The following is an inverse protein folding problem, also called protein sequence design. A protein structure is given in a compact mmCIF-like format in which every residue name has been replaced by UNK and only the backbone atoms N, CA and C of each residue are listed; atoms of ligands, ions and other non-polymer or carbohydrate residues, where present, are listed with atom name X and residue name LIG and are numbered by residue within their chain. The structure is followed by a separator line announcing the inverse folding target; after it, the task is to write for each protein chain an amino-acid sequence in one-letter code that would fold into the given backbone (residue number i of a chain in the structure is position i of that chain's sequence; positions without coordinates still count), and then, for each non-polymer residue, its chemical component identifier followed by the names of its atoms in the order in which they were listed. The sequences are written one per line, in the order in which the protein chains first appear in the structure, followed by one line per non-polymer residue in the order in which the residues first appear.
data_IF_844359516286
#
_entry.id   IF_844359516286
#
_cell.length_a   1.000
_cell.length_b   1.000
_cell.length_c   1.000
_cell.angle_alpha   90.00
_cell.angle_beta   90.00
_cell.angle_gamma   90.00
#
_symmetry.space_group_name_H-M   'P 1'
#
loop_
_entity.id
_entity.type
_entity.pdbx_description
1 polymer ?
#
# COMPACT_ATOMS: atom_id res chain seq x y z
N UNK A 1 11.54 -22.81 4.97
CA UNK A 1 11.65 -21.38 5.28
C UNK A 1 12.56 -20.64 4.23
N UNK A 2 11.76 -19.72 3.17
CA UNK A 2 12.62 -18.59 2.53
C UNK A 2 12.71 -17.48 3.43
N UNK A 3 14.11 -17.22 4.05
CA UNK A 3 14.25 -16.15 4.43
C UNK A 3 13.44 -14.90 3.91
N UNK A 4 12.98 -14.15 4.94
CA UNK A 4 12.60 -12.76 3.64
C UNK A 4 13.70 -11.89 4.00
N UNK A 5 14.05 -12.00 2.73
CA UNK A 5 15.25 -10.58 3.02
C UNK A 5 14.73 -9.11 3.29
N UNK A 6 15.36 -8.59 3.84
CA UNK A 6 14.38 -7.21 4.60
C UNK A 6 14.57 -6.28 3.24
N UNK A 7 13.11 -5.50 3.38
CA UNK A 7 12.92 -4.36 2.72
C UNK A 7 14.26 -4.00 1.84
N UNK A 8 14.23 -4.17 0.54
CA UNK A 8 14.94 -3.68 -0.58
C UNK A 8 15.26 -2.32 0.04
N UNK A 9 16.83 -1.62 0.27
CA UNK A 9 16.98 -0.09 0.03
C UNK A 9 16.78 0.89 -0.88
N UNK A 10 16.09 0.55 -1.98
CA UNK A 10 15.52 1.47 -2.90
C UNK A 10 14.10 1.40 -2.67
N UNK A 11 13.64 0.34 -1.52
CA UNK A 11 12.09 0.86 -0.85
C UNK A 11 12.36 1.98 0.32
N UNK A 12 13.27 1.87 0.71
CA UNK A 12 13.32 3.30 2.08
C UNK A 12 13.94 4.28 1.08
N UNK A 13 14.80 4.34 0.00
CA UNK A 13 14.78 5.53 -0.65
C UNK A 13 13.71 6.60 -0.79
N UNK A 14 12.69 5.71 -0.74
CA UNK A 14 11.15 6.46 -0.88
C UNK A 14 11.04 7.33 0.43
N UNK A 15 10.90 7.28 1.28
CA UNK A 15 11.29 8.28 2.49
C UNK A 15 11.74 9.37 2.40
N UNK A 16 10.66 10.15 2.34
CA UNK A 16 10.42 11.84 2.33
C UNK A 16 10.99 12.12 0.97
N UNK A 17 10.60 11.34 -0.04
CA UNK A 17 11.03 11.13 -1.42
C UNK A 17 9.81 12.15 -2.33
N UNK A 18 9.99 13.91 -2.57
CA UNK A 18 9.76 14.83 -3.25
C UNK A 18 9.18 15.68 -2.04
N UNK A 19 8.83 16.71 -2.43
CA UNK A 19 8.30 18.29 -1.47
C UNK A 19 7.03 18.13 -0.67
N UNK A 20 6.86 19.03 0.23
CA UNK A 20 5.71 18.87 1.06
C UNK A 20 5.53 18.43 2.09
N UNK A 21 4.76 18.30 2.33
CA UNK A 21 4.08 17.94 3.95
C UNK A 21 3.91 16.44 4.36
N UNK A 22 3.42 16.08 3.15
CA UNK A 22 3.33 13.97 2.18
C UNK A 22 4.31 14.47 1.48
N UNK A 23 5.28 13.99 1.24
CA UNK A 23 6.48 13.51 0.11
C UNK A 23 5.98 12.30 -0.32
N UNK A 24 5.95 12.65 -2.57
CA UNK A 24 4.96 11.53 -3.05
C UNK A 24 5.74 10.07 -2.78
N UNK A 25 7.00 9.96 -2.36
CA UNK A 25 7.33 8.56 -1.78
C UNK A 25 6.88 8.14 -0.49
N UNK A 26 6.44 9.06 0.44
CA UNK A 26 5.75 8.37 1.37
C UNK A 26 3.80 8.20 1.31
N UNK A 27 3.37 9.07 0.16
CA UNK A 27 2.45 9.04 0.02
C UNK A 27 1.80 7.61 -0.62
N UNK A 28 2.87 7.28 -2.03
CA UNK A 28 3.04 6.20 -2.33
C UNK A 28 3.30 4.96 -0.95
N UNK A 29 3.99 5.03 -0.41
CA UNK A 29 4.32 3.95 1.08
C UNK A 29 3.20 3.85 1.61
N UNK A 30 2.10 5.15 2.37
CA UNK A 30 1.03 4.93 2.50
C UNK A 30 0.07 4.11 1.76
N UNK A 31 -0.15 4.36 0.37
CA UNK A 31 -1.34 3.32 -0.02
C UNK A 31 -0.90 1.97 -0.82
N UNK A 32 0.51 1.68 -0.42
CA UNK A 32 1.26 0.10 -0.10
C UNK A 32 0.22 -0.32 1.14
N UNK A 33 0.98 0.18 2.18
CA UNK A 33 0.53 -0.02 3.81
C UNK A 33 -0.77 -0.87 3.65
N UNK A 34 -1.89 0.59 2.79
CA UNK A 34 -3.60 0.38 2.99
C UNK A 34 -3.94 -0.84 1.89
N UNK A 35 -3.32 -0.76 0.99
CA UNK A 35 -3.70 -1.81 -0.28
C UNK A 35 -3.46 -3.13 0.74
N UNK A 36 -2.49 -3.42 1.31
CA UNK A 36 -2.06 -5.02 1.91
C UNK A 36 -3.24 -5.05 2.81
N UNK A 37 -3.69 -4.03 4.13
CA UNK A 37 -4.35 -4.41 4.32
C UNK A 37 -5.93 -5.15 3.59
N UNK A 38 -6.21 -3.54 3.22
CA UNK A 38 -7.74 -4.71 2.62
C UNK A 38 -7.49 -5.76 1.47
N UNK A 39 -6.43 -6.14 1.39
CA UNK A 39 -6.04 -7.93 0.47
C UNK A 39 -5.56 -8.70 1.59
N UNK A 40 -6.37 -8.37 3.21
CA UNK A 40 -5.70 -9.07 4.27
C UNK A 40 -4.13 -9.32 4.43
N UNK A 41 -3.31 -8.84 3.62
CA UNK A 41 -2.13 -9.20 3.90
C UNK A 41 -1.42 -7.58 4.97
N UNK A 42 -1.68 -8.16 6.07
CA UNK A 42 -1.45 -7.35 7.32
C UNK A 42 0.15 -7.83 7.72
N UNK A 43 0.49 -9.03 7.72
CA UNK A 43 1.63 -9.83 8.13
C UNK A 43 2.83 -8.89 7.39
N UNK A 44 2.35 -8.54 5.52
CA UNK A 44 3.46 -7.88 5.45
C UNK A 44 3.73 -6.49 5.45
N UNK A 45 2.32 -6.52 5.61
CA UNK A 45 2.27 -4.49 6.09
C UNK A 45 3.03 -3.67 7.31
N UNK A 46 2.86 -5.01 8.21
CA UNK A 46 3.83 -5.11 9.44
C UNK A 46 4.75 -4.95 9.20
N UNK A 47 5.78 -6.07 8.72
CA UNK A 47 7.03 -6.04 8.53
C UNK A 47 7.76 -5.19 7.81
N UNK A 48 6.77 -4.71 6.44
CA UNK A 48 7.21 -3.14 5.65
C UNK A 48 7.21 -2.33 6.37
N UNK A 49 6.54 -1.92 7.69
CA UNK A 49 6.24 -0.95 8.25
C UNK A 49 7.86 -1.09 9.58
N UNK A 50 7.79 -1.74 10.04
CA UNK A 50 8.65 -2.29 10.60
C UNK A 50 10.05 -1.81 10.45
N UNK A 51 10.79 -2.35 9.08
CA UNK A 51 11.58 -1.85 8.69
C UNK A 51 12.11 -0.58 8.22
N UNK A 52 10.65 0.26 7.76
CA UNK A 52 10.73 1.77 7.26
C UNK A 52 10.98 2.53 8.73
N UNK A 53 10.37 2.07 10.05
CA UNK A 53 10.48 2.92 10.67
C UNK A 53 11.25 3.55 11.49
N UNK A 54 12.30 2.99 11.82
CA UNK A 54 13.78 3.66 11.82
C UNK A 54 14.18 4.63 11.39
N UNK A 55 13.71 4.94 10.09
CA UNK A 55 14.36 6.01 9.29
C UNK A 55 13.25 7.45 8.97
N UNK A 56 12.25 7.29 9.48
CA UNK A 56 10.61 8.26 9.58
C UNK A 56 11.24 9.34 10.29
N UNK A 57 11.71 8.91 11.41
CA UNK A 57 12.16 10.35 12.16
C UNK A 57 13.40 11.18 11.43
N UNK A 58 14.24 10.71 10.87
CA UNK A 58 15.53 11.13 9.74
C UNK A 58 14.93 11.89 8.48
N UNK A 59 13.86 11.21 7.98
CA UNK A 59 14.13 11.26 6.74
C UNK A 59 12.35 12.11 6.62
N UNK A 60 11.56 11.96 7.02
CA UNK A 60 10.23 13.20 6.59
C UNK A 60 9.48 13.76 8.00
N UNK A 61 8.69 14.05 7.74
CA UNK A 61 8.22 15.79 8.29
C UNK A 61 6.94 14.31 9.30
N UNK A 62 6.42 15.17 10.75
CA UNK A 62 5.71 14.53 11.29
C UNK A 62 4.32 14.88 10.76
N UNK A 63 3.88 15.12 9.90
CA UNK A 63 2.69 14.68 9.12
C UNK A 63 2.59 13.60 8.39
N UNK A 64 3.59 13.46 7.44
CA UNK A 64 4.03 12.01 6.86
C UNK A 64 4.28 10.69 7.50
N UNK A 65 4.81 11.03 8.66
CA UNK A 65 5.25 10.25 9.71
C UNK A 65 3.88 9.65 10.12
N UNK A 66 2.72 10.33 10.49
CA UNK A 66 1.85 9.95 11.57
C UNK A 66 0.88 9.28 9.94
N UNK A 67 0.51 10.09 8.91
CA UNK A 67 -0.09 9.24 8.05
C UNK A 67 0.20 7.22 7.77
N UNK A 68 1.70 7.22 7.95
CA UNK A 68 2.57 6.58 7.84
C UNK A 68 2.43 5.16 8.62
N UNK A 69 1.92 5.89 9.95
CA UNK A 69 1.68 4.84 11.10
C UNK A 69 0.11 4.37 11.16
N UNK A 70 -0.65 5.61 10.86
CA UNK A 70 -2.20 5.67 10.61
C UNK A 70 -2.37 3.69 9.40
N UNK A 71 -2.02 4.32 8.10
CA UNK A 71 -2.10 3.46 6.98
C UNK A 71 -1.18 2.02 7.41
N UNK A 72 -0.16 1.74 8.24
CA UNK A 72 0.28 0.77 8.50
C UNK A 72 -0.40 -0.24 9.84
N UNK A 73 -1.90 1.08 10.60
CA UNK A 73 -2.85 -0.07 11.25
C UNK A 73 -3.89 0.00 10.03
N UNK A 74 -3.91 0.32 8.79
CA UNK A 74 -4.66 -0.08 7.70
C UNK A 74 -6.10 1.36 7.54
N UNK A 75 -5.26 2.17 8.27
CA UNK A 75 -6.07 3.21 8.17
C UNK A 75 -5.74 4.43 7.28
N UNK A 76 -6.84 5.21 6.68
CA UNK A 76 -6.63 6.09 5.55
C UNK A 76 -7.53 6.90 4.87
N UNK A 77 -7.64 7.66 3.65
CA UNK A 77 -8.24 8.46 3.42
C UNK A 77 -9.61 7.63 2.73
N UNK A 78 -10.86 7.44 3.10
CA UNK A 78 -11.79 6.81 3.01
C UNK A 78 -12.22 6.51 1.57
N UNK A 79 -11.59 7.70 0.42
CA UNK A 79 -11.93 8.34 -1.10
C UNK A 79 -10.98 6.88 -1.63
N UNK A 80 -9.45 6.77 -1.00
CA UNK A 80 -8.43 5.59 -0.94
C UNK A 80 -8.89 4.47 -1.30
N UNK A 81 -9.75 3.97 0.38
CA UNK A 81 -10.54 2.71 0.53
C UNK A 81 -11.67 2.54 -0.64
N UNK A 82 -12.85 3.40 -0.94
CA UNK A 82 -13.63 3.33 -1.69
C UNK A 82 -12.92 2.93 -3.60
N UNK A 83 -12.00 3.26 -3.93
CA UNK A 83 -11.54 3.58 -5.05
C UNK A 83 -10.70 1.81 -5.01
N UNK A 84 -9.99 1.58 -3.91
CA UNK A 84 -9.25 0.18 -3.83
C UNK A 84 -10.24 -1.53 -3.75
N UNK A 85 -11.66 -1.10 -3.28
CA UNK A 85 -12.51 -1.63 -2.96
C UNK A 85 -13.49 -2.05 -4.10
N UNK A 86 -13.84 -0.73 -5.03
CA UNK A 86 -13.85 -0.77 -5.79
C UNK A 86 -13.35 -1.79 -7.21
N UNK A 87 -12.28 -2.01 -6.89
CA UNK A 87 -11.36 -3.44 -7.86
C UNK A 87 -11.39 -4.01 -6.88
N UNK A 88 -11.62 -4.27 -5.70
CA UNK A 88 -11.17 -5.91 -5.23
C UNK A 88 -12.62 -6.66 -5.53
N UNK A 89 -14.13 -5.58 -5.40
CA UNK A 89 -15.04 -6.33 -5.63
C UNK A 89 -15.66 -6.47 -6.97
N UNK A 90 -14.66 -5.55 -8.08
CA UNK A 90 -15.22 -6.04 -9.48
C UNK A 90 -16.14 -4.81 -9.38
N UNK A 91 -16.48 -3.73 -8.58
CA UNK A 91 -17.47 -2.71 -9.39
C UNK A 91 -16.74 -1.70 -10.04
N UNK A 92 -16.80 -2.10 -11.58
CA UNK A 92 -15.68 -1.16 -12.59
C UNK A 92 -16.72 -0.08 -13.05
N UNK A 93 -18.10 0.03 -12.03
CA UNK A 93 -19.27 1.21 -12.82
C UNK A 93 -18.18 2.06 -12.06
N UNK A 94 -18.18 1.64 -10.73
CA UNK A 94 -18.44 3.38 -9.49
C UNK A 94 -16.38 3.81 -9.79
N UNK A 95 -15.45 2.97 -10.80
CA UNK A 95 -13.84 3.50 -10.24
C UNK A 95 -14.19 4.49 -10.78
N UNK A 96 -14.66 5.35 -12.06
CA UNK A 96 -14.46 7.04 -13.00
C UNK A 96 -15.03 7.50 -11.77
N UNK A 97 -15.79 7.86 -11.12
CA UNK A 97 -16.21 8.38 -10.02
C UNK A 97 -15.22 8.43 -8.70
N UNK A 98 -15.00 7.20 -8.30
CA UNK A 98 -14.00 6.94 -7.13
C UNK A 98 -12.78 7.91 -7.41
N UNK A 99 -11.92 7.45 -8.68
CA UNK A 99 -11.17 8.11 -8.83
C UNK A 99 -11.45 9.86 -8.77
N UNK A 100 -12.62 10.28 -9.71
CA UNK A 100 -12.36 11.76 -9.26
C UNK A 100 -12.60 12.52 -8.11
N UNK A 101 -12.88 11.52 -7.19
CA UNK A 101 -12.65 11.82 -5.88
C UNK A 101 -10.85 11.30 -4.97
N UNK A 102 -10.39 10.79 -5.43
CA UNK A 102 -9.17 10.50 -5.19
C UNK A 102 -8.45 12.34 -5.46
N UNK A 103 -8.72 12.76 -6.80
CA UNK A 103 -8.37 14.03 -7.86
C UNK A 103 -8.70 14.86 -6.40
N UNK A 104 -9.71 15.31 -5.99
CA UNK A 104 -9.69 16.54 -5.16
C UNK A 104 -8.88 15.71 -3.80
N UNK A 105 -8.26 15.29 -3.71
CA UNK A 105 -6.91 15.16 -2.07
C UNK A 105 -5.67 15.70 -2.77
N UNK A 106 -5.49 17.16 -2.46
CA UNK A 106 -4.35 17.62 -2.30
C UNK A 106 -3.59 17.19 -3.87
N UNK A 107 -4.06 17.60 -5.06
CA UNK A 107 -4.02 16.77 -6.40
C UNK A 107 -2.98 15.50 -6.35
N UNK A 108 -1.22 15.76 -6.16
CA UNK A 108 -0.22 14.91 -5.94
C UNK A 108 -0.44 13.68 -5.16
N UNK A 109 -1.08 14.28 -3.97
CA UNK A 109 -1.08 12.90 -2.80
C UNK A 109 -1.94 12.49 -2.99
N UNK A 110 -3.34 12.45 -3.32
CA UNK A 110 -4.19 11.62 -3.57
C UNK A 110 -3.53 10.29 -4.92
N UNK A 111 -3.07 10.70 -6.03
CA UNK A 111 -2.70 9.86 -7.31
C UNK A 111 -1.40 9.38 -7.02
N UNK A 112 -0.50 9.97 -5.75
CA UNK A 112 0.82 8.88 -5.56
C UNK A 112 0.06 7.91 -4.56
N UNK A 113 -0.34 8.01 -3.39
CA UNK A 113 -1.23 6.58 -2.90
C UNK A 113 -1.55 6.10 -3.91
N UNK A 114 -2.72 6.27 -4.92
CA UNK A 114 -2.89 5.41 -5.40
C UNK A 114 -1.97 4.54 -6.36
N UNK A 115 -0.90 5.24 -6.74
CA UNK A 115 0.00 4.61 -7.65
C UNK A 115 0.29 3.18 -6.47
N UNK A 116 0.63 3.46 -4.93
CA UNK A 116 0.71 2.56 -4.43
C UNK A 116 0.08 1.31 -3.86
N UNK A 117 -1.17 1.77 -3.79
CA UNK A 117 -2.05 0.36 -4.00
C UNK A 117 -2.58 -0.17 -5.54
N UNK A 118 -2.14 0.34 -6.32
CA UNK A 118 -2.13 -0.47 -7.62
C UNK A 118 -1.14 -1.19 -7.85
N UNK A 119 0.27 -1.04 -7.32
CA UNK A 119 1.29 -1.95 -7.39
C UNK A 119 0.82 -3.56 -6.67
N UNK A 120 0.04 -2.90 -5.37
CA UNK A 120 -0.20 -4.28 -4.44
C UNK A 120 -1.20 -5.00 -4.97
N UNK A 121 -2.21 -4.27 -5.56
CA UNK A 121 -3.49 -5.19 -6.63
C UNK A 121 -3.02 -5.78 -7.50
N UNK A 122 -2.10 -5.16 -8.56
CA UNK A 122 -1.36 -5.67 -9.62
C UNK A 122 -0.67 -7.07 -9.44
N UNK A 123 0.63 -6.73 -8.01
CA UNK A 123 1.04 -8.06 -7.53
C UNK A 123 0.08 -9.13 -7.48
N UNK A 124 -1.26 -8.96 -6.81
CA UNK A 124 -1.92 -9.73 -6.48
C UNK A 124 -3.00 -10.59 -7.96
N UNK A 125 -3.03 -10.02 -8.60
CA UNK A 125 -3.37 -10.64 -9.73
C UNK A 125 -2.10 -11.16 -10.89
N UNK A 126 -0.93 -11.12 -10.52
CA UNK A 126 0.42 -11.85 -11.05
C UNK A 126 0.93 -13.22 -10.73
N UNK A 127 0.42 -13.20 -9.21
CA UNK A 127 0.28 -14.68 -8.14
C UNK A 127 -0.10 -15.82 -9.40
N UNK A 128 0.56 -16.40 -9.89
CA UNK A 128 0.02 -17.95 -10.48
C UNK A 128 -0.58 -18.72 -9.45
N UNK A 129 -2.11 -18.95 -9.93
CA UNK A 129 -2.60 -20.38 -9.18
C UNK A 129 -1.41 -21.10 -8.95
N UNK A 130 -1.06 -21.35 -7.85
CA UNK A 130 0.10 -22.44 -7.14
C UNK A 130 0.03 -22.44 -5.40
N UNK A 131 -0.91 -22.73 -5.44
CA UNK A 131 -1.94 -23.11 -3.72
C UNK A 131 -2.91 -24.01 -4.02
N UNK A 132 -3.31 -24.91 -5.23
CA UNK A 132 -3.62 -26.22 -5.07
C UNK A 132 -2.75 -27.28 -5.27
N UNK A 133 -2.16 -27.76 -4.07
CA UNK A 133 -1.84 -28.66 -3.89
C UNK A 133 -2.84 -29.84 -2.67
N UNK A 134 -3.51 -30.61 -4.19
CA UNK A 134 -4.10 -31.64 -2.98
C UNK A 134 -3.64 -32.34 -2.15
N UNK A 135 -3.80 -32.56 -0.88
CA UNK A 135 -2.94 -33.99 -0.65
C UNK A 135 -3.56 -34.96 -1.00
N UNK A 136 -3.12 -35.92 -1.84
CA UNK A 136 -3.99 -36.99 -2.47
C UNK A 136 -2.61 -38.17 -1.98
N UNK A 137 -3.21 -38.65 -0.62
CA UNK A 137 -2.40 -39.93 0.25
C UNK A 137 -3.49 -40.76 0.91
N UNK A 138 -4.05 -41.76 0.17
CA UNK A 138 -4.93 -42.28 0.73
C UNK A 138 -4.29 -43.79 -0.13
N UNK A 139 -3.59 -44.44 0.47
CA UNK A 139 -3.42 -45.80 0.98
C UNK A 139 -2.03 -46.51 1.02
#
# INVERSE_FOLDING_TARGET
MRCVEGVPESVQQLIGLGPGLTPSGDDFLGGVLIALSLVQRRDIAALLYADLCPRLLARTGPISRTHLAAASAGQGLETLHLAINSVIEGNVEMIPDRLRHVDRIGCSSGWDALAGAYVVLRACLVQPAALHRSPLWTN
#
